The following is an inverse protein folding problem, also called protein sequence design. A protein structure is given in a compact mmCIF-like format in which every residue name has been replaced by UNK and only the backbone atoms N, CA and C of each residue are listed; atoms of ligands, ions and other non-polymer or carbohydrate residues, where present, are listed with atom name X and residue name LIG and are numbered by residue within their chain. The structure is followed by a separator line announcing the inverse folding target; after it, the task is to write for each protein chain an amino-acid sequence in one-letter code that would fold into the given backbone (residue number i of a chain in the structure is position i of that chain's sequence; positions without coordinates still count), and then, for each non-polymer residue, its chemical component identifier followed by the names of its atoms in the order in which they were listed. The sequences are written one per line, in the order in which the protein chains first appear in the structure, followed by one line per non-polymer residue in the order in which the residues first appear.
data_IF_328770999292
#
_entry.id   IF_328770999292
#
_cell.length_a   1.000
_cell.length_b   1.000
_cell.length_c   1.000
_cell.angle_alpha   90.00
_cell.angle_beta   90.00
_cell.angle_gamma   90.00
#
_symmetry.space_group_name_H-M   'P 1'
#
loop_
_entity.id
_entity.type
_entity.pdbx_description
1 polymer ?
#
# COMPACT_ATOMS: atom_id res chain seq x y z
N UNK A 1 25.95 -8.20 1.42
CA UNK A 1 24.93 -7.06 1.30
C UNK A 1 24.94 -5.93 0.44
N UNK A 2 24.79 -5.75 -1.11
CA UNK A 2 25.08 -5.09 -2.13
C UNK A 2 24.32 -3.65 -1.84
N UNK A 3 24.87 -2.31 -2.11
CA UNK A 3 24.35 -1.04 -1.41
C UNK A 3 23.08 -0.93 -2.09
N UNK A 4 22.54 -1.85 -3.29
CA UNK A 4 21.67 -1.59 -3.69
C UNK A 4 20.41 -2.06 -2.76
N UNK A 5 20.87 -3.19 -2.15
CA UNK A 5 20.01 -4.19 -1.42
C UNK A 5 19.77 -3.66 0.03
N UNK A 6 20.94 -2.70 0.78
CA UNK A 6 20.60 -1.97 1.67
C UNK A 6 19.75 -0.77 1.63
N UNK A 7 19.80 -0.40 0.64
CA UNK A 7 19.27 0.96 0.00
C UNK A 7 17.21 0.09 -0.31
N UNK A 8 17.21 -0.79 -0.26
CA UNK A 8 16.00 -1.57 -0.92
C UNK A 8 15.30 -2.11 0.69
N UNK A 9 15.84 -2.61 1.71
CA UNK A 9 15.87 -2.49 2.76
C UNK A 9 15.12 -1.14 3.60
N UNK A 10 15.71 -0.38 3.52
CA UNK A 10 15.42 1.01 4.15
C UNK A 10 14.27 1.68 3.39
N UNK A 11 14.26 1.32 2.17
CA UNK A 11 12.76 1.84 1.42
C UNK A 11 11.35 0.76 1.58
N UNK A 12 11.60 -0.20 2.19
CA UNK A 12 10.85 -1.29 2.51
C UNK A 12 10.23 -0.91 4.59
N UNK A 13 11.30 -0.75 4.88
CA UNK A 13 11.11 -0.17 6.17
C UNK A 13 10.34 0.76 6.42
N UNK A 14 10.71 1.92 5.39
CA UNK A 14 9.71 3.10 5.55
C UNK A 14 8.26 2.75 4.79
N UNK A 15 8.49 2.25 3.55
CA UNK A 15 7.10 2.43 3.23
C UNK A 15 5.92 1.45 4.31
N UNK A 16 6.67 0.29 4.36
CA UNK A 16 5.63 -0.34 5.68
C UNK A 16 5.07 0.50 6.51
N UNK A 17 5.93 1.17 7.55
CA UNK A 17 6.09 2.13 8.34
C UNK A 17 4.39 2.67 8.17
N UNK A 18 5.01 3.55 7.12
CA UNK A 18 4.01 4.46 6.33
C UNK A 18 2.83 3.84 6.22
N UNK A 19 2.57 2.69 5.62
CA UNK A 19 1.25 2.11 5.51
C UNK A 19 0.94 1.87 6.80
N UNK A 20 1.26 1.17 7.70
CA UNK A 20 1.11 1.48 9.46
C UNK A 20 0.30 2.62 9.77
N UNK A 21 0.97 3.78 9.39
CA UNK A 21 1.11 5.34 10.18
C UNK A 21 -0.34 5.92 9.47
N UNK A 22 -0.55 5.69 8.25
CA UNK A 22 -1.66 6.50 7.37
C UNK A 22 -2.66 5.48 7.56
N UNK A 23 -2.77 4.31 7.37
CA UNK A 23 -3.92 3.45 7.59
C UNK A 23 -4.55 2.98 8.81
N UNK A 24 -3.99 2.98 9.48
CA UNK A 24 -4.17 2.79 11.03
C UNK A 24 -5.31 3.98 11.45
N UNK A 25 -6.14 3.43 12.76
CA UNK A 25 -7.00 3.78 13.14
C UNK A 25 -6.40 3.81 14.60
N UNK A 26 -6.70 5.50 15.35
CA UNK A 26 -6.47 5.79 17.03
C UNK A 26 -7.09 4.52 17.92
N UNK A 27 -6.19 4.51 18.65
CA UNK A 27 -5.99 3.49 19.37
C UNK A 27 -5.97 4.34 21.09
N UNK A 28 -6.42 3.73 21.83
CA UNK A 28 -6.03 3.46 23.72
C UNK A 28 -6.56 2.97 24.47
N UNK A 29 -5.74 2.13 25.08
CA UNK A 29 -5.70 1.14 25.93
C UNK A 29 -5.20 1.81 27.51
N UNK A 30 -5.61 1.81 28.38
CA UNK A 30 -5.23 2.25 30.13
C UNK A 30 -3.70 1.13 30.13
N UNK A 31 -4.30 0.07 29.69
CA UNK A 31 -3.04 -0.74 30.18
C UNK A 31 -1.88 -0.28 29.21
N UNK A 32 -2.08 0.14 27.97
CA UNK A 32 -0.74 0.42 27.08
C UNK A 32 -1.09 2.06 26.30
N UNK A 33 -1.23 2.77 27.20
CA UNK A 33 -0.70 4.26 27.13
C UNK A 33 -0.03 4.62 26.14
N UNK A 34 1.15 4.27 25.67
CA UNK A 34 1.95 4.63 24.65
C UNK A 34 1.34 4.14 23.46
N UNK A 35 1.10 3.33 23.13
CA UNK A 35 0.17 2.61 21.98
C UNK A 35 -1.16 3.47 21.70
N UNK A 36 -0.63 4.21 20.21
CA UNK A 36 -1.79 5.21 19.96
C UNK A 36 -2.44 5.16 18.77
N UNK A 37 -2.35 4.41 17.87
CA UNK A 37 -2.62 3.76 16.30
C UNK A 37 -3.12 2.36 16.67
N UNK A 38 -3.48 1.74 15.55
CA UNK A 38 -3.63 0.31 15.51
C UNK A 38 -4.29 0.56 13.96
N UNK A 39 -3.64 -0.96 13.34
CA UNK A 39 -4.18 -1.49 12.17
C UNK A 39 -4.00 -2.87 12.17
N UNK A 40 -5.04 -3.93 11.31
CA UNK A 40 -5.01 -4.82 11.60
C UNK A 40 -5.20 -5.46 10.34
N UNK A 41 -4.79 -6.55 10.10
CA UNK A 41 -4.51 -7.43 8.74
C UNK A 41 -3.33 -7.66 8.06
N UNK A 42 -2.51 -8.77 8.40
CA UNK A 42 -1.02 -8.54 6.87
C UNK A 42 -1.98 -8.24 5.76
N UNK A 43 -3.00 -9.02 5.21
CA UNK A 43 -3.18 -8.84 4.10
C UNK A 43 -3.71 -7.75 3.31
N UNK A 44 -4.15 -6.95 4.52
CA UNK A 44 -4.35 -5.40 3.80
C UNK A 44 -3.24 -4.73 3.89
N UNK A 45 -2.04 -4.86 4.63
CA UNK A 45 -0.78 -4.53 4.09
C UNK A 45 -0.54 -4.33 2.84
N UNK A 46 -0.50 -6.02 2.44
CA UNK A 46 -0.03 -6.44 1.21
C UNK A 46 -0.78 -6.05 0.17
N UNK A 47 -2.03 -5.32 0.06
CA UNK A 47 -2.80 -5.49 -1.05
C UNK A 47 -2.02 -3.81 -1.07
N UNK A 48 -2.43 -2.96 0.21
CA UNK A 48 -1.97 -1.35 0.00
C UNK A 48 -0.87 -1.42 -0.81
N UNK A 49 0.44 -2.12 -0.19
CA UNK A 49 1.92 -2.54 -0.92
C UNK A 49 1.41 -2.50 -1.44
N UNK A 50 1.06 -3.20 -2.58
CA UNK A 50 0.69 -3.47 -3.79
C UNK A 50 0.59 -2.51 -4.51
N UNK A 51 -0.88 -1.48 -4.35
CA UNK A 51 -0.62 -0.54 -4.90
C UNK A 51 0.13 0.66 -4.94
N UNK A 52 1.14 0.37 -3.65
CA UNK A 52 1.81 1.59 -3.51
C UNK A 52 3.32 1.60 -4.46
N UNK A 53 3.31 0.15 -5.01
CA UNK A 53 4.31 -0.45 -5.63
C UNK A 53 4.24 -0.24 -6.96
N UNK A 54 2.96 -0.55 -7.36
CA UNK A 54 2.67 -0.28 -9.01
C UNK A 54 1.43 0.67 -9.25
N UNK A 55 2.07 1.56 -9.61
CA UNK A 55 0.85 2.83 -9.86
C UNK A 55 -0.19 3.18 -11.37
N UNK A 56 0.64 1.92 -11.71
CA UNK A 56 -0.50 1.28 -13.09
C UNK A 56 -1.59 0.95 -12.20
N UNK A 57 -1.44 0.11 -11.38
CA UNK A 57 -2.72 -0.96 -10.62
C UNK A 57 -3.75 0.63 -9.65
N UNK A 58 -2.41 1.36 -9.24
CA UNK A 58 -3.61 2.14 -8.61
C UNK A 58 -4.15 3.14 -9.89
N UNK A 59 -3.44 3.53 -10.81
CA UNK A 59 -4.72 4.20 -11.66
C UNK A 59 -5.77 3.36 -12.28
N UNK A 60 -5.37 2.02 -12.57
CA UNK A 60 -6.60 1.46 -13.28
C UNK A 60 -7.46 1.45 -12.03
N UNK A 61 -7.30 0.96 -11.07
CA UNK A 61 -8.37 1.01 -10.06
C UNK A 61 -9.37 2.31 -9.85
N UNK A 62 -8.06 3.46 -10.05
CA UNK A 62 -9.20 4.67 -9.44
C UNK A 62 -9.81 5.09 -10.89
N UNK A 63 -9.49 4.52 -12.31
CA UNK A 63 -10.02 4.77 -13.77
C UNK A 63 -11.89 3.98 -13.36
N UNK A 64 -11.48 2.53 -12.65
CA UNK A 64 -12.80 2.18 -12.29
C UNK A 64 -13.69 3.03 -11.36
N UNK A 65 -13.50 3.16 -10.17
CA UNK A 65 -13.70 4.22 -9.60
C UNK A 65 -14.23 5.01 -10.38
N UNK A 66 -14.25 5.92 -11.37
CA UNK A 66 -14.29 7.60 -12.24
C UNK A 66 -15.48 6.52 -13.23
N UNK A 67 -15.02 5.04 -13.34
CA UNK A 67 -16.75 4.83 -14.34
C UNK A 67 -18.18 4.82 -13.79
N UNK A 68 -17.93 4.40 -12.27
CA UNK A 68 -18.57 4.27 -11.73
C UNK A 68 -19.40 5.75 -10.76
N UNK A 69 -18.74 6.62 -10.79
CA UNK A 69 -19.01 7.75 -10.52
C UNK A 69 -18.59 9.31 -10.98
N UNK A 70 -19.58 9.44 -11.91
CA UNK A 70 -19.25 10.67 -12.65
C UNK A 70 -18.75 11.49 -11.72
N UNK A 71 -18.87 11.98 -10.47
CA UNK A 71 -18.25 13.65 -9.64
C UNK A 71 -16.90 13.03 -9.73
N UNK A 72 -16.20 11.92 -9.36
CA UNK A 72 -14.92 12.00 -9.07
C UNK A 72 -13.88 11.91 -10.78
N UNK A 73 -15.19 11.75 -11.80
CA UNK A 73 -13.86 11.43 -12.99
C UNK A 73 -12.97 12.72 -13.10
N UNK A 74 -13.40 13.77 -13.47
CA UNK A 74 -12.27 15.21 -13.90
C UNK A 74 -11.04 15.35 -12.40
N UNK A 75 -11.28 14.69 -11.36
CA UNK A 75 -10.21 14.80 -10.09
C UNK A 75 -9.18 13.74 -10.71
N UNK A 76 -9.97 11.91 -11.19
CA UNK A 76 -8.90 10.93 -11.18
C UNK A 76 -8.62 10.95 -12.51
N UNK A 77 -9.21 11.78 -13.40
CA UNK A 77 -8.34 12.01 -15.12
C UNK A 77 -6.79 12.75 -14.56
N UNK A 78 -7.11 13.62 -13.62
CA UNK A 78 -5.82 14.38 -13.32
C UNK A 78 -4.77 13.88 -13.09
N UNK A 79 -4.89 12.95 -11.55
CA UNK A 79 -4.26 12.19 -10.55
C UNK A 79 -3.95 11.14 -11.63
N UNK A 80 -4.70 10.64 -12.81
CA UNK A 80 -3.67 9.28 -13.36
C UNK A 80 -3.11 9.85 -14.43
N UNK A 81 -3.07 11.12 -14.92
CA UNK A 81 -2.06 12.09 -16.04
C UNK A 81 -0.76 12.05 -14.83
N UNK A 82 -1.13 13.21 -13.76
CA UNK A 82 0.21 13.04 -12.96
C UNK A 82 1.05 12.08 -13.12
N UNK A 83 0.47 10.66 -12.59
CA UNK A 83 0.80 9.59 -12.24
C UNK A 83 1.95 9.29 -13.46
N UNK A 84 0.99 9.42 -14.87
CA UNK A 84 2.28 8.95 -15.94
C UNK A 84 3.13 9.69 -16.03
N UNK A 85 3.16 10.98 -16.33
CA UNK A 85 3.29 12.26 -16.74
C UNK A 85 4.60 12.22 -15.80
N UNK A 86 4.59 11.92 -14.27
CA UNK A 86 5.88 11.59 -13.76
C UNK A 86 6.54 10.40 -14.01
N UNK A 87 6.40 9.53 -15.05
CA UNK A 87 6.76 8.25 -15.17
C UNK A 87 6.52 6.76 -13.99
N UNK A 88 5.79 7.30 -12.72
CA UNK A 88 5.29 6.61 -11.59
C UNK A 88 5.59 4.99 -12.21
N UNK A 89 4.66 4.60 -13.46
CA UNK A 89 5.31 3.30 -13.38
C UNK A 89 5.94 2.68 -13.85
N UNK A 90 6.88 3.25 -14.29
CA UNK A 90 8.50 2.91 -14.78
C UNK A 90 9.33 3.27 -13.58
N UNK A 91 9.48 4.19 -12.72
CA UNK A 91 10.17 4.19 -11.90
C UNK A 91 10.11 4.19 -10.93
N UNK A 92 9.36 3.67 -10.70
CA UNK A 92 8.51 3.69 -9.05
C UNK A 92 8.62 2.53 -8.95
N UNK A 93 7.91 1.55 -9.63
CA UNK A 93 7.41 0.23 -9.49
C UNK A 93 8.43 -0.89 -9.20
N UNK A 94 8.27 -1.11 -8.02
CA UNK A 94 8.66 -2.63 -7.25
C UNK A 94 8.07 -3.76 -7.41
N UNK A 95 8.63 -4.74 -7.75
CA UNK A 95 7.76 -5.67 -8.42
C UNK A 95 7.73 -6.66 -6.88
N UNK A 96 6.48 -7.34 -7.17
CA UNK A 96 6.07 -8.47 -5.61
C UNK A 96 5.46 -9.67 -6.16
N UNK A 97 6.35 -10.61 -5.97
CA UNK A 97 5.82 -12.31 -5.91
C UNK A 97 4.51 -12.30 -5.77
N UNK A 98 3.80 -12.92 -7.03
CA UNK A 98 2.28 -14.14 -7.09
C UNK A 98 2.72 -15.07 -5.99
N UNK A 99 1.89 -15.05 -5.02
CA UNK A 99 2.12 -16.12 -3.88
C UNK A 99 0.69 -16.66 -3.30
N UNK A 100 -0.08 -18.11 -3.24
CA UNK A 100 -0.97 -18.82 -3.15
C UNK A 100 -2.27 -17.60 -3.10
N UNK A 101 -2.83 -16.21 -2.32
CA UNK A 101 -3.95 -15.46 -2.78
C UNK A 101 -3.50 -14.33 -3.46
N UNK A 102 -2.14 -14.01 -3.45
CA UNK A 102 -1.98 -12.60 -4.43
C UNK A 102 -0.97 -12.38 -4.14
N UNK A 103 -0.57 -10.95 -4.63
CA UNK A 103 0.79 -10.48 -4.40
C UNK A 103 1.17 -10.27 -2.82
N UNK A 104 2.35 -11.10 -2.72
CA UNK A 104 2.83 -11.07 -1.46
C UNK A 104 4.48 -10.87 -1.20
N UNK A 105 4.74 -9.91 0.25
CA UNK A 105 5.90 -9.56 0.37
C UNK A 105 6.14 -10.46 1.54
N UNK A 106 8.19 -10.63 1.89
CA UNK A 106 8.22 -11.11 3.14
C UNK A 106 8.07 -9.65 4.05
N UNK A 107 7.69 -9.53 5.04
CA UNK A 107 7.25 -7.89 5.79
C UNK A 107 8.25 -8.06 7.19
N UNK A 108 8.57 -9.98 8.04
CA UNK A 108 8.91 -10.17 9.32
C UNK A 108 9.86 -9.40 10.00
N UNK A 109 10.76 -9.09 8.82
CA UNK A 109 12.23 -8.74 9.05
C UNK A 109 11.80 -6.79 9.42
N UNK A 110 11.05 -6.31 8.39
CA UNK A 110 10.43 -5.37 8.41
C UNK A 110 10.05 -4.76 9.74
N UNK A 111 8.87 -6.01 9.89
CA UNK A 111 8.18 -5.82 11.33
C UNK A 111 9.10 -5.39 12.64
N UNK A 112 9.99 -6.64 12.79
CA UNK A 112 11.21 -6.78 13.37
C UNK A 112 12.06 -5.64 13.87
N UNK A 113 12.59 -4.99 12.51
CA UNK A 113 13.04 -3.76 13.00
C UNK A 113 12.63 -2.41 13.57
N UNK A 114 11.18 -2.16 13.18
CA UNK A 114 10.13 -1.59 13.40
C UNK A 114 9.78 -1.76 15.20
N UNK A 115 9.81 -2.91 15.41
CA UNK A 115 9.66 -3.41 16.91
C UNK A 115 10.70 -2.83 17.64
N UNK A 116 11.93 -3.39 17.57
CA UNK A 116 13.18 -3.02 17.50
C UNK A 116 13.45 -1.53 18.14
N UNK A 117 13.18 -0.99 17.45
CA UNK A 117 13.33 1.13 17.70
C UNK A 117 12.11 1.45 18.39
N UNK A 118 11.47 1.17 18.53
CA UNK A 118 10.05 1.15 19.39
C UNK A 118 9.52 2.00 18.28
N UNK A 119 8.85 1.91 17.12
CA UNK A 119 7.95 2.60 16.16
C UNK A 119 6.51 1.68 16.39
N UNK A 120 6.69 0.46 16.20
CA UNK A 120 5.38 -0.53 16.77
C UNK A 120 5.52 -1.25 17.55
N UNK A 121 4.36 -1.85 18.31
CA UNK A 121 4.30 -3.15 18.81
C UNK A 121 3.16 -4.10 17.82
N UNK A 122 3.57 -5.17 17.77
CA UNK A 122 2.93 -6.33 17.12
C UNK A 122 1.94 -7.65 18.18
N UNK A 123 0.90 -8.09 17.52
CA UNK A 123 0.12 -9.33 18.67
C UNK A 123 -0.16 -9.61 17.38
N UNK A 124 -0.12 -11.13 17.30
CA UNK A 124 -0.52 -12.65 16.32
C UNK A 124 -1.25 -13.08 17.31
N UNK A 125 -2.27 -13.70 17.48
CA UNK A 125 -3.16 -14.38 18.23
C UNK A 125 -4.23 -15.46 16.98
N UNK A 126 -4.63 -16.30 17.35
CA UNK A 126 -5.39 -17.56 16.83
C UNK A 126 -6.70 -16.53 16.99
N UNK A 127 -7.63 -16.61 15.81
CA UNK A 127 -8.63 -15.83 16.05
C UNK A 127 -9.75 -16.93 17.32
N UNK A 128 -11.01 -16.79 17.49
CA UNK A 128 -11.35 -17.24 18.15
C UNK A 128 -12.36 -18.77 17.66
N UNK A 129 -12.54 -18.11 16.14
CA UNK A 129 -12.68 -19.82 15.29
C UNK A 129 -11.26 -20.74 15.18
N UNK A 130 -10.15 -20.31 15.64
CA UNK A 130 -9.42 -21.12 15.42
C UNK A 130 -8.64 -21.42 13.69
N UNK A 131 -9.36 -21.13 13.06
CA UNK A 131 -9.06 -21.12 11.44
C UNK A 131 -8.02 -19.77 11.46
N UNK A 132 -7.89 -18.63 11.10
CA UNK A 132 -7.75 -17.55 11.19
C UNK A 132 -6.74 -16.91 12.63
N UNK A 133 -5.35 -16.38 11.71
CA UNK A 133 -4.55 -16.20 12.61
C UNK A 133 -4.82 -13.98 12.45
N UNK A 134 -5.53 -13.37 13.73
CA UNK A 134 -5.57 -12.13 13.89
C UNK A 134 -4.16 -11.22 14.10
N UNK A 135 -3.79 -10.92 13.10
CA UNK A 135 -2.24 -10.19 13.05
C UNK A 135 -2.85 -8.08 13.44
N UNK A 136 -2.30 -7.86 14.35
CA UNK A 136 -2.17 -6.40 14.63
C UNK A 136 -0.90 -6.03 14.99
N UNK A 137 -0.90 -4.58 14.36
CA UNK A 137 -0.22 -3.76 14.22
C UNK A 137 -0.43 -2.61 15.26
N UNK A 138 0.51 -2.10 16.11
CA UNK A 138 0.33 -0.71 16.73
C UNK A 138 1.56 0.40 17.03
N UNK A 139 0.84 1.54 16.58
CA UNK A 139 2.11 2.73 16.70
C UNK A 139 2.19 3.00 18.14
N UNK A 140 3.27 3.45 18.34
CA UNK A 140 3.64 3.85 19.53
C UNK A 140 3.65 5.57 19.60
N UNK A 141 3.75 6.26 20.59
CA UNK A 141 3.39 7.42 20.71
C UNK A 141 5.24 8.17 20.19
N UNK A 142 6.28 6.87 20.69
CA UNK A 142 7.35 8.05 20.13
C UNK A 142 7.12 7.71 18.52
N UNK A 143 6.86 7.00 18.02
CA UNK A 143 6.98 6.61 16.77
C UNK A 143 6.22 7.72 15.78
N UNK A 144 4.96 8.27 16.68
CA UNK A 144 4.67 9.44 15.92
C UNK A 144 5.18 10.66 16.17
N UNK A 145 5.85 10.94 17.19
CA UNK A 145 6.21 12.38 17.73
C UNK A 145 7.44 12.31 17.02
N UNK A 146 8.23 11.21 16.56
CA UNK A 146 9.75 11.40 15.63
C UNK A 146 9.14 11.11 14.30
N UNK A 147 7.85 11.12 13.81
CA UNK A 147 7.79 10.84 12.54
C UNK A 147 6.81 12.62 12.14
N UNK A 148 6.50 12.91 13.01
CA UNK A 148 6.04 14.38 12.76
C UNK A 148 6.89 15.38 12.76
N UNK A 149 8.03 15.42 13.93
CA UNK A 149 9.03 16.40 14.32
C UNK A 149 10.40 16.09 13.07
N UNK A 150 10.42 14.87 12.40
CA UNK A 150 11.97 15.02 11.46
C UNK A 150 11.17 13.93 10.22
N UNK A 151 10.59 13.15 10.09
CA UNK A 151 10.24 12.29 9.34
C UNK A 151 9.86 12.85 7.80
N UNK A 152 8.51 13.51 8.48
CA UNK A 152 6.97 13.66 7.17
C UNK A 152 7.98 14.65 6.44
N UNK A 153 8.77 15.64 7.07
CA UNK A 153 9.81 16.63 6.35
C UNK A 153 10.79 16.27 5.76
N UNK A 154 11.00 15.27 5.30
CA UNK A 154 11.91 14.67 4.46
C UNK A 154 11.65 14.76 2.94
N UNK A 155 12.18 15.50 2.25
CA UNK A 155 11.65 15.52 0.88
C UNK A 155 11.53 14.34 -0.11
N UNK A 156 12.88 13.64 0.37
CA UNK A 156 12.63 12.08 -0.28
C UNK A 156 11.32 11.51 0.05
N UNK A 157 10.78 11.76 0.88
CA UNK A 157 9.27 10.81 1.25
C UNK A 157 8.35 11.60 0.95
N UNK A 158 8.44 12.47 0.83
CA UNK A 158 7.19 13.09 0.11
C UNK A 158 6.10 12.79 -1.20
N UNK A 159 6.80 11.68 -1.64
CA UNK A 159 5.91 11.00 -2.58
C UNK A 159 5.67 9.97 -2.16
N UNK A 160 5.97 9.16 -1.21
CA UNK A 160 5.95 8.17 -0.37
C UNK A 160 4.09 8.48 0.36
N UNK A 161 4.29 9.98 1.15
CA UNK A 161 3.29 10.19 1.94
C UNK A 161 2.38 10.68 1.02
N UNK A 162 2.32 11.61 -0.25
CA UNK A 162 1.13 11.92 -1.20
C UNK A 162 0.42 10.37 -1.49
N UNK A 163 1.22 9.36 -2.00
CA UNK A 163 0.51 8.12 -2.69
C UNK A 163 0.02 7.52 -1.72
N UNK A 164 0.74 7.44 -0.28
CA UNK A 164 -0.30 6.55 0.81
C UNK A 164 -1.55 7.53 1.19
N UNK A 165 -1.24 8.55 1.01
CA UNK A 165 -2.64 9.95 1.29
C UNK A 165 -3.77 9.63 0.22
N UNK A 166 -2.89 9.11 -1.58
CA UNK A 166 -3.91 8.90 -2.26
C UNK A 166 -4.79 7.39 -1.77
N UNK A 167 -3.75 6.49 -1.78
CA UNK A 167 -4.21 5.44 -1.43
C UNK A 167 -5.68 5.60 0.19
N UNK A 168 -5.50 6.12 0.50
CA UNK A 168 -5.96 6.16 1.55
C UNK A 168 -7.28 6.79 1.23
N UNK A 169 -7.12 7.96 0.47
CA UNK A 169 -8.96 8.75 0.04
C UNK A 169 -9.87 7.63 -0.54
N UNK A 170 -9.10 6.72 -1.43
CA UNK A 170 -9.60 6.23 -2.22
C UNK A 170 -10.30 4.49 -1.96
N UNK A 171 -9.34 4.04 -1.10
CA UNK A 171 -9.27 2.62 -0.68
C UNK A 171 -9.30 2.74 1.13
N UNK A 172 -9.48 3.66 1.82
CA UNK A 172 -8.92 3.68 2.92
C UNK A 172 -9.95 3.02 3.95
N UNK A 173 -11.00 2.62 3.55
CA UNK A 173 -12.40 2.19 4.08
C UNK A 173 -12.02 0.65 3.66
N UNK A 174 -11.20 -0.11 2.50
CA UNK A 174 -11.45 -1.15 1.92
C UNK A 174 -10.76 -2.06 3.22
N UNK A 175 -11.42 -3.51 3.15
CA UNK A 175 -10.46 -4.39 3.71
C UNK A 175 -9.72 -5.52 2.58
N UNK A 176 -8.43 -6.10 3.03
CA UNK A 176 -7.97 -6.62 2.47
C UNK A 176 -8.61 -7.67 1.00
N UNK A 177 -9.63 -8.12 1.92
CA UNK A 177 -10.26 -9.06 1.14
C UNK A 177 -10.97 -8.51 -0.34
N UNK A 178 -11.69 -7.35 0.12
CA UNK A 178 -12.44 -6.45 -1.17
C UNK A 178 -11.22 -5.76 -2.07
N UNK A 179 -10.01 -5.53 -1.27
CA UNK A 179 -8.79 -4.91 -2.49
C UNK A 179 -8.38 -6.28 -2.97
N UNK A 180 -8.48 -7.32 -2.24
CA UNK A 180 -7.29 -8.59 -3.64
C UNK A 180 -8.92 -8.91 -4.40
N UNK A 181 -10.03 -8.88 -4.10
CA UNK A 181 -11.35 -9.11 -5.29
C UNK A 181 -10.86 -8.43 -6.40
N UNK A 182 -11.02 -6.59 -6.22
CA UNK A 182 -10.63 -5.97 -7.50
C UNK A 182 -9.06 -6.04 -7.74
N UNK A 183 -8.07 -6.44 -7.33
CA UNK A 183 -6.93 -7.25 -7.86
C UNK A 183 -7.27 -8.12 -8.95
N UNK A 184 -7.89 -9.35 -8.67
CA UNK A 184 -8.37 -10.43 -9.48
C UNK A 184 -8.99 -10.01 -10.59
N UNK A 185 -9.65 -8.94 -10.64
CA UNK A 185 -10.49 -8.54 -12.11
C UNK A 185 -9.71 -8.38 -12.88
N UNK A 186 -8.05 -8.20 -12.46
CA UNK A 186 -6.99 -7.98 -13.92
C UNK A 186 -6.27 -8.76 -14.22
N UNK A 187 -6.79 -9.26 -15.65
CA UNK A 187 -6.15 -10.40 -15.98
C UNK A 187 -5.15 -10.47 -15.94
N UNK A 188 -3.56 -9.96 -16.04
CA UNK A 188 -2.11 -9.95 -16.00
C UNK A 188 -2.24 -10.65 -14.32
N UNK A 189 -2.67 -10.10 -13.31
CA UNK A 189 -2.58 -10.23 -11.90
C UNK A 189 -3.18 -11.43 -11.80
N UNK A 190 -3.76 -11.99 -12.23
CA UNK A 190 -4.91 -13.28 -11.80
C UNK A 190 -4.18 -14.22 -12.72
N UNK A 191 -3.68 -14.31 -13.72
CA UNK A 191 -2.98 -15.21 -14.62
C UNK A 191 -1.51 -15.07 -14.10
N UNK A 192 -0.59 -14.13 -13.51
CA UNK A 192 0.20 -14.85 -13.17
C UNK A 192 0.43 -15.59 -12.28
N UNK A 193 2.05 -16.35 -12.46
CA UNK A 193 2.10 -17.86 -12.03
C UNK A 193 2.71 -17.48 -10.46
N UNK A 194 2.33 -19.00 -9.40
CA UNK A 194 2.72 -18.98 -8.38
C UNK A 194 4.60 -18.71 -8.61
N UNK A 195 4.76 -18.08 -7.84
CA UNK A 195 6.23 -17.41 -7.35
C UNK A 195 6.91 -16.61 -8.61
N UNK A 196 6.18 -16.28 -9.37
CA UNK A 196 6.55 -15.34 -10.09
C UNK A 196 6.05 -13.70 -10.00
N UNK A 197 6.93 -13.01 -10.29
CA UNK A 197 6.82 -11.39 -10.48
C UNK A 197 5.51 -10.98 -10.89
N UNK A 198 4.24 -10.30 -10.51
CA UNK A 198 3.27 -9.88 -11.23
C UNK A 198 4.09 -8.58 -11.83
N UNK A 199 3.49 -8.51 -13.79
CA UNK A 199 3.68 -7.71 -14.75
C UNK A 199 2.85 -6.46 -14.62
N UNK A 200 3.41 -5.75 -15.07
CA UNK A 200 2.56 -4.54 -15.57
C UNK A 200 1.49 -4.31 -16.52
N UNK A 201 0.76 -3.46 -16.29
CA UNK A 201 -0.31 -2.94 -16.83
C UNK A 201 -0.64 -1.78 -17.60
N UNK A 202 0.47 -1.11 -17.49
CA UNK A 202 0.18 0.32 -18.34
C UNK A 202 -0.38 0.24 -19.88
N UNK A 203 -0.28 -0.77 -20.84
CA UNK A 203 -1.37 -0.72 -21.76
C UNK A 203 -3.15 -0.83 -21.71
N UNK A 204 -3.13 -1.54 -20.32
CA UNK A 204 -4.49 -1.53 -19.95
C UNK A 204 -4.82 -0.39 -19.30
N UNK A 205 -4.09 0.40 -18.80
CA UNK A 205 -4.40 1.92 -18.06
C UNK A 205 -4.29 2.83 -19.38
N UNK A 206 -3.50 3.19 -20.21
CA UNK A 206 -3.83 3.31 -21.69
C UNK A 206 -4.97 3.18 -22.18
N UNK A 207 -5.44 2.24 -22.29
CA UNK A 207 -6.64 1.78 -22.97
C UNK A 207 -8.15 2.48 -22.29
N UNK A 208 -7.68 1.59 -21.00
CA UNK A 208 -9.27 2.00 -20.23
C UNK A 208 -9.22 3.98 -20.12
N UNK A 209 -8.25 4.39 -19.95
CA UNK A 209 -8.15 5.86 -19.52
C UNK A 209 -8.58 6.29 -21.28
N UNK A 210 -8.30 6.01 -22.43
CA UNK A 210 -8.74 6.31 -23.56
C UNK A 210 -10.16 6.21 -23.96
N UNK A 211 -10.74 4.92 -23.26
CA UNK A 211 -12.28 4.57 -23.44
C UNK A 211 -13.34 5.62 -22.34
N UNK A 212 -12.64 5.63 -21.33
CA UNK A 212 -13.51 6.89 -20.33
C UNK A 212 -13.30 8.03 -20.70
N UNK A 213 -12.10 8.64 -21.14
CA UNK A 213 -12.05 10.11 -21.72
C UNK A 213 -11.73 10.92 -22.81
N UNK A 214 -11.66 9.86 -23.70
CA UNK A 214 -11.45 9.78 -25.02
C UNK A 214 -10.01 10.54 -25.39
N UNK A 215 -8.87 10.10 -24.86
CA UNK A 215 -8.08 11.16 -24.66
C UNK A 215 -6.67 10.24 -24.77
N UNK A 216 -5.70 10.03 -24.64
CA UNK A 216 -4.33 9.71 -24.43
C UNK A 216 -3.33 10.16 -23.17
N UNK A 217 -2.74 9.23 -22.29
CA UNK A 217 -2.44 9.50 -21.33
C UNK A 217 -0.38 9.24 -21.73
#
# INVERSE_FOLDING_TARGET
MDENEKIRIYKDRLRIFLILYVFSEPYSDLNFPNLKRIFKSEQRIQKIDFLLRNPDYLSFELINIAKGDLSKQLEIKKIVKDIFENKEPVIRRLEMERFFFGAYEDIDNVIAFLKSVDFIDFSSKKSIDLKTIEKKYFITQYAIDKFESAIKSLPALNWYVQRCGLIKNYFGDSSGSQLRISQYQIDEYKNTTYKEYIGGIQENVNTEFFNLYLEKL
#
